data_IF_600075319396
#
_entry.id   IF_600075319396
#
_cell.length_a   1.000
_cell.length_b   1.000
_cell.length_c   1.000
_cell.angle_alpha   90.00
_cell.angle_beta   90.00
_cell.angle_gamma   90.00
#
_symmetry.space_group_name_H-M   'P 1'
#
loop_
_entity.id
_entity.type
_entity.pdbx_description
1 polymer ?
#
# COMPACT_ATOMS: atom_id res chain seq x y z
N UNK A 1 -30.17 70.62 -71.04
CA UNK A 1 -31.06 69.24 -70.66
C UNK A 1 -29.89 67.49 -70.46
N UNK A 2 -28.98 67.39 -70.08
CA UNK A 2 -28.17 66.91 -70.47
C UNK A 2 -28.69 65.07 -69.94
N UNK A 3 -28.61 64.23 -70.82
CA UNK A 3 -29.10 62.82 -70.20
C UNK A 3 -28.04 62.29 -69.73
N UNK A 4 -27.16 61.60 -68.72
CA UNK A 4 -26.38 61.09 -68.09
C UNK A 4 -26.63 59.60 -68.17
N UNK A 5 -25.80 58.79 -69.19
CA UNK A 5 -25.69 57.22 -69.47
C UNK A 5 -25.23 56.65 -68.28
N UNK A 6 -25.64 55.70 -67.41
CA UNK A 6 -25.04 54.83 -66.68
C UNK A 6 -24.85 53.30 -67.03
N UNK A 7 -23.17 53.47 -67.06
CA UNK A 7 -22.55 52.07 -67.69
C UNK A 7 -22.08 50.83 -66.10
N UNK A 8 -22.89 50.06 -66.81
CA UNK A 8 -23.26 48.71 -65.37
C UNK A 8 -21.95 47.55 -66.07
N UNK A 9 -21.00 47.53 -65.13
CA UNK A 9 -20.11 46.14 -65.82
C UNK A 9 -20.62 44.83 -65.39
N UNK A 10 -20.43 44.24 -66.40
CA UNK A 10 -20.68 42.73 -65.97
C UNK A 10 -19.89 42.24 -65.41
N UNK A 11 -19.97 41.49 -64.17
CA UNK A 11 -19.11 40.77 -63.02
C UNK A 11 -19.37 39.37 -63.91
N UNK A 12 -18.25 38.71 -64.24
CA UNK A 12 -17.93 37.32 -64.27
C UNK A 12 -17.80 36.31 -63.41
N UNK A 13 -18.41 35.72 -62.68
CA UNK A 13 -18.33 35.24 -61.23
C UNK A 13 -17.66 33.69 -61.93
N UNK A 14 -16.23 33.02 -61.84
CA UNK A 14 -15.68 31.94 -62.04
C UNK A 14 -16.01 31.32 -61.04
N UNK A 15 -16.74 30.39 -60.33
CA UNK A 15 -16.90 29.54 -59.73
C UNK A 15 -15.90 28.16 -59.47
N UNK A 16 -14.91 28.98 -58.16
CA UNK A 16 -13.77 28.10 -57.67
C UNK A 16 -14.41 27.10 -56.92
N UNK A 17 -14.65 25.48 -57.66
CA UNK A 17 -14.86 24.56 -56.56
C UNK A 17 -14.07 24.53 -55.69
N UNK A 18 -14.02 24.55 -54.38
CA UNK A 18 -13.71 24.26 -53.08
C UNK A 18 -14.10 22.73 -53.12
N UNK A 19 -13.09 22.38 -52.72
CA UNK A 19 -13.07 20.93 -52.15
C UNK A 19 -13.13 20.68 -51.07
N UNK A 20 -13.74 20.65 -50.51
CA UNK A 20 -14.23 20.12 -48.76
C UNK A 20 -13.14 19.05 -48.32
N UNK A 21 -12.09 18.62 -48.34
CA UNK A 21 -11.31 17.83 -47.40
C UNK A 21 -11.97 17.70 -46.35
N UNK A 22 -12.75 16.67 -45.72
CA UNK A 22 -13.67 16.72 -44.21
C UNK A 22 -12.63 15.19 -43.96
N UNK A 23 -11.32 15.75 -43.23
CA UNK A 23 -10.68 14.87 -43.10
C UNK A 23 -11.53 14.47 -41.14
N UNK A 24 -12.03 13.29 -41.18
CA UNK A 24 -13.04 12.25 -40.05
C UNK A 24 -12.03 12.21 -39.39
N UNK A 25 -12.11 12.88 -38.20
CA UNK A 25 -10.65 12.55 -36.84
C UNK A 25 -11.75 11.56 -36.57
N UNK A 26 -11.35 10.46 -36.39
CA UNK A 26 -11.37 9.08 -35.56
C UNK A 26 -11.33 9.77 -34.16
N UNK A 27 -11.48 10.15 -34.12
CA UNK A 27 -11.32 10.51 -32.12
C UNK A 27 -11.45 9.09 -31.41
N UNK A 28 -10.48 8.10 -31.45
CA UNK A 28 -10.27 7.12 -30.34
C UNK A 28 -11.09 7.13 -28.89
N UNK A 29 -12.38 7.43 -28.74
CA UNK A 29 -12.48 7.14 -27.39
C UNK A 29 -11.58 5.95 -26.96
N UNK A 30 -10.87 5.87 -26.55
CA UNK A 30 -9.93 5.33 -25.03
C UNK A 30 -11.43 5.20 -24.36
N UNK A 31 -12.07 3.77 -24.20
CA UNK A 31 -13.04 4.03 -22.89
C UNK A 31 -12.58 4.11 -21.85
N UNK A 32 -12.54 5.05 -21.29
CA UNK A 32 -11.61 5.45 -19.53
C UNK A 32 -11.65 3.80 -18.98
N UNK A 33 -10.84 2.84 -18.67
CA UNK A 33 -10.71 1.81 -18.49
C UNK A 33 -10.93 2.02 -16.95
N UNK A 34 -11.91 1.43 -16.35
CA UNK A 34 -11.98 1.79 -15.21
C UNK A 34 -11.29 0.93 -14.86
N UNK A 35 -10.76 1.05 -13.42
CA UNK A 35 -9.63 0.57 -12.31
C UNK A 35 -10.43 -0.42 -11.78
N UNK A 36 -9.75 -1.68 -11.69
CA UNK A 36 -10.18 -2.48 -11.15
C UNK A 36 -9.68 -2.67 -9.83
N UNK A 37 -10.82 -2.92 -9.10
CA UNK A 37 -10.71 -3.11 -7.52
C UNK A 37 -9.50 -3.50 -6.92
N UNK A 38 -8.94 -2.75 -5.91
CA UNK A 38 -8.07 -3.08 -5.14
C UNK A 38 -8.68 -3.07 -3.48
N UNK A 39 -9.07 -4.13 -2.82
CA UNK A 39 -9.31 -4.17 -1.98
C UNK A 39 -9.32 -4.27 -0.42
N UNK A 40 -7.71 -4.62 -0.20
CA UNK A 40 -7.51 -4.81 0.92
C UNK A 40 -5.62 -4.92 0.69
N UNK A 41 -5.04 -5.05 1.70
CA UNK A 41 -3.42 -5.56 2.25
C UNK A 41 -3.51 -6.91 1.91
N UNK A 42 -2.69 -7.96 0.66
CA UNK A 42 -2.23 -8.85 1.12
C UNK A 42 -1.29 -9.13 2.03
N UNK A 43 -0.29 -8.63 1.82
CA UNK A 43 1.00 -8.78 3.12
C UNK A 43 1.90 -8.26 2.83
N UNK A 44 3.26 -8.07 3.50
CA UNK A 44 4.07 -7.41 3.50
C UNK A 44 5.35 -8.15 3.39
N UNK A 45 5.94 -8.22 2.65
CA UNK A 45 7.47 -9.01 2.18
C UNK A 45 8.24 -8.76 3.04
N UNK A 46 9.14 -9.22 3.67
CA UNK A 46 10.29 -8.82 4.47
C UNK A 46 11.62 -9.85 4.36
N UNK A 47 12.65 -9.14 4.18
CA UNK A 47 14.25 -10.07 4.56
C UNK A 47 14.75 -10.66 5.80
N UNK A 48 14.49 -12.07 6.14
CA UNK A 48 15.05 -12.39 7.43
C UNK A 48 16.49 -12.93 7.25
N UNK A 49 17.61 -12.18 8.14
CA UNK A 49 18.77 -13.30 7.81
C UNK A 49 18.74 -13.84 8.89
N UNK A 50 18.05 -14.96 9.82
CA UNK A 50 17.94 -15.95 10.11
C UNK A 50 16.39 -16.55 10.15
N UNK A 51 16.16 -17.40 9.41
CA UNK A 51 15.03 -17.89 9.05
C UNK A 51 14.37 -18.72 10.86
N UNK A 52 15.49 -19.41 11.42
CA UNK A 52 14.90 -20.08 12.62
C UNK A 52 14.49 -19.40 13.78
N UNK A 53 15.00 -17.46 13.55
CA UNK A 53 14.46 -17.15 14.31
C UNK A 53 13.62 -16.22 14.33
N UNK A 54 13.08 -15.91 12.65
CA UNK A 54 11.79 -15.86 12.15
C UNK A 54 11.08 -16.41 12.22
N UNK A 55 11.40 -17.88 12.30
CA UNK A 55 9.78 -18.73 12.52
C UNK A 55 9.50 -18.93 13.57
N UNK A 56 10.48 -18.71 14.68
CA UNK A 56 10.12 -18.33 15.98
C UNK A 56 9.22 -16.99 16.35
N UNK A 57 9.44 -15.99 15.64
CA UNK A 57 8.89 -14.83 15.90
C UNK A 57 7.64 -14.88 14.88
N UNK A 58 7.46 -14.95 13.53
CA UNK A 58 6.10 -15.33 13.40
C UNK A 58 5.23 -16.47 13.92
N UNK A 59 5.51 -17.74 13.53
CA UNK A 59 4.82 -18.64 14.25
C UNK A 59 4.63 -18.86 15.63
N UNK A 60 5.47 -18.86 16.34
CA UNK A 60 5.52 -19.06 18.12
C UNK A 60 4.92 -17.57 18.63
N UNK A 61 5.51 -16.53 18.40
CA UNK A 61 5.31 -15.48 19.15
C UNK A 61 3.91 -14.70 18.48
N UNK A 62 3.56 -14.04 17.22
CA UNK A 62 2.70 -14.16 16.88
C UNK A 62 1.82 -14.85 16.64
N UNK A 63 1.98 -16.14 16.66
CA UNK A 63 1.12 -17.25 16.53
C UNK A 63 0.60 -17.63 14.90
N UNK A 64 1.37 -16.98 14.01
CA UNK A 64 0.77 -17.51 12.62
C UNK A 64 0.82 -18.32 11.77
N UNK A 65 -0.09 -19.21 11.20
CA UNK A 65 -0.41 -20.62 10.32
C UNK A 65 0.81 -20.33 9.73
N UNK A 66 2.11 -20.67 9.46
CA UNK A 66 3.33 -21.37 8.60
C UNK A 66 2.47 -21.99 7.05
N UNK A 67 3.11 -21.79 6.42
CA UNK A 67 3.10 -22.29 4.85
C UNK A 67 3.81 -22.30 3.82
N UNK A 68 4.82 -23.15 2.66
CA UNK A 68 5.39 -22.87 2.03
C UNK A 68 4.45 -21.52 0.56
N UNK A 69 5.23 -21.11 0.26
CA UNK A 69 5.30 -19.82 -0.28
C UNK A 69 5.13 -20.00 -1.79
N UNK A 70 4.11 -19.97 -2.82
CA UNK A 70 3.56 -20.57 -3.93
C UNK A 70 4.47 -19.66 -5.03
N UNK A 71 4.62 -18.29 -4.74
CA UNK A 71 5.41 -17.47 -5.84
C UNK A 71 6.72 -17.75 -5.47
N UNK A 72 7.88 -18.18 -4.43
CA UNK A 72 9.31 -18.33 -4.03
C UNK A 72 9.19 -19.46 -3.20
N UNK A 73 9.79 -20.48 -3.97
CA UNK A 73 10.22 -22.06 -2.92
C UNK A 73 11.46 -21.55 -2.59
N UNK A 74 11.90 -20.35 -1.75
CA UNK A 74 12.93 -20.06 -0.78
C UNK A 74 12.40 -19.27 0.24
N UNK A 75 11.01 -18.67 -0.32
CA UNK A 75 10.00 -17.85 0.73
C UNK A 75 9.19 -18.60 1.51
N UNK A 76 8.70 -18.58 3.20
CA UNK A 76 7.97 -18.81 3.71
C UNK A 76 6.32 -17.70 3.95
N UNK A 77 5.32 -18.21 4.25
CA UNK A 77 4.41 -17.39 4.70
C UNK A 77 4.12 -17.77 6.03
N UNK A 78 3.45 -16.79 6.37
CA UNK A 78 2.82 -16.74 8.13
C UNK A 78 1.46 -16.21 7.96
N UNK A 79 0.50 -17.00 8.24
CA UNK A 79 -1.01 -16.42 8.10
C UNK A 79 -1.37 -15.96 9.30
N UNK A 80 -2.25 -14.59 9.08
CA UNK A 80 -2.67 -14.45 10.31
C UNK A 80 -4.42 -14.56 9.73
N UNK A 81 -4.67 -14.67 8.72
CA UNK A 81 -6.09 -15.17 8.31
C UNK A 81 -5.68 -15.72 7.33
N UNK A 82 -7.10 -15.98 6.27
CA UNK A 82 -6.68 -17.51 5.08
C UNK A 82 -6.38 -16.49 3.82
N UNK A 83 -6.28 -14.95 4.05
CA UNK A 83 -6.00 -13.86 2.93
C UNK A 83 -4.53 -12.92 3.23
N UNK A 84 -4.53 -12.97 4.52
CA UNK A 84 -3.53 -11.93 4.77
C UNK A 84 -2.23 -12.78 5.85
N UNK A 85 -1.16 -12.73 5.04
CA UNK A 85 0.42 -13.01 5.72
C UNK A 85 1.26 -12.24 5.81
N UNK A 86 2.83 -12.41 6.19
CA UNK A 86 4.01 -11.71 6.23
C UNK A 86 4.67 -13.35 5.23
N UNK A 87 4.89 -12.47 4.29
CA UNK A 87 6.07 -13.30 3.52
C UNK A 87 7.80 -12.78 4.34
N UNK A 88 8.17 -14.11 4.45
CA UNK A 88 9.39 -14.11 4.89
C UNK A 88 10.55 -14.94 3.71
N UNK A 89 11.50 -13.51 3.31
CA UNK A 89 12.19 -14.21 2.45
C UNK A 89 13.54 -14.26 2.98
N UNK A 90 14.66 -15.00 2.19
CA UNK A 90 15.78 -15.12 2.94
C UNK A 90 16.72 -13.60 2.66
N UNK A 91 17.76 -13.24 3.54
CA UNK A 91 18.27 -12.08 2.97
C UNK A 91 19.22 -12.10 2.01
N UNK A 92 19.36 -12.04 1.07
CA UNK A 92 20.17 -11.40 -0.30
C UNK A 92 21.69 -11.23 0.37
N UNK A 93 22.54 -11.49 -0.51
CA UNK A 93 23.54 -11.60 -0.13
C UNK A 93 24.32 -9.75 -0.77
N UNK A 94 24.91 -8.80 0.45
CA UNK A 94 25.12 -7.33 0.05
C UNK A 94 24.05 -6.67 0.44
N UNK A 95 22.52 -6.99 0.69
CA UNK A 95 21.76 -6.14 0.71
C UNK A 95 21.73 -5.05 2.09
N UNK A 96 21.75 -4.14 2.18
CA UNK A 96 21.22 -3.11 3.21
C UNK A 96 20.47 -3.55 4.44
N UNK A 97 20.33 -2.56 5.16
CA UNK A 97 19.94 -3.08 6.90
C UNK A 97 18.48 -3.01 6.25
N UNK A 98 17.59 -2.59 5.23
CA UNK A 98 16.32 -1.79 5.26
C UNK A 98 15.73 -3.86 4.74
N UNK A 99 14.80 -4.15 5.72
CA UNK A 99 14.03 -5.34 5.89
C UNK A 99 12.81 -5.69 5.06
N UNK A 100 12.19 -4.77 4.66
CA UNK A 100 11.37 -4.84 3.47
C UNK A 100 11.60 -4.97 2.65
N UNK A 101 11.10 -6.19 1.96
CA UNK A 101 11.20 -6.19 -0.04
C UNK A 101 10.04 -5.67 -0.54
N UNK A 102 8.82 -6.24 0.39
CA UNK A 102 7.49 -5.58 -0.54
C UNK A 102 6.36 -5.40 0.20
N UNK A 103 5.97 -4.37 -0.43
CA UNK A 103 4.46 -4.23 -0.18
C UNK A 103 2.81 -4.98 -1.07
N UNK A 104 2.10 -5.51 -0.31
CA UNK A 104 1.41 -6.10 -1.56
C UNK A 104 -0.58 -6.06 -1.16
N UNK A 105 -0.85 -5.60 -2.55
CA UNK A 105 -2.69 -5.02 -2.24
C UNK A 105 -3.51 -5.83 -3.16
N UNK A 106 -4.53 -6.73 -2.57
CA UNK A 106 -5.03 -7.41 -3.08
C UNK A 106 -6.18 -6.65 -4.43
N UNK A 107 -5.80 -7.18 -5.43
CA UNK A 107 -6.97 -7.17 -6.48
C UNK A 107 -7.38 -7.94 -6.88
N UNK A 108 -9.08 -7.40 -7.30
CA UNK A 108 -9.97 -8.47 -8.16
C UNK A 108 -9.66 -9.10 -9.50
N UNK A 109 -8.89 -8.16 -10.28
CA UNK A 109 -8.29 -8.67 -11.48
C UNK A 109 -7.03 -8.23 -11.79
N UNK A 110 -5.63 -9.17 -11.71
CA UNK A 110 -4.68 -8.84 -11.72
C UNK A 110 -3.99 -8.12 -13.30
N UNK A 111 -5.01 -8.69 -13.97
CA UNK A 111 -4.43 -8.38 -15.16
C UNK A 111 -4.93 -7.12 -16.18
N UNK A 112 -5.92 -7.04 -15.70
CA UNK A 112 -6.69 -5.83 -15.98
C UNK A 112 -5.76 -4.58 -14.90
N UNK A 113 -5.58 -4.80 -13.89
CA UNK A 113 -4.81 -3.87 -13.42
C UNK A 113 -3.68 -3.42 -13.63
N UNK A 114 -2.44 -4.38 -14.29
CA UNK A 114 -1.72 -3.90 -15.08
C UNK A 114 -1.85 -3.09 -16.06
N UNK A 115 -3.08 -3.65 -17.40
CA UNK A 115 -3.03 -2.94 -18.10
C UNK A 115 -3.55 -1.83 -18.00
N UNK A 116 -4.52 -1.41 -17.01
CA UNK A 116 -4.73 0.26 -16.22
C UNK A 116 -3.68 1.05 -15.96
N UNK A 117 -2.66 -0.12 -15.43
CA UNK A 117 -1.25 0.82 -14.61
C UNK A 117 -0.39 1.38 -16.20
N UNK A 118 -0.47 0.41 -16.91
CA UNK A 118 0.65 1.09 -18.14
C UNK A 118 -0.39 2.22 -19.16
N UNK A 119 -1.65 2.28 -18.78
CA UNK A 119 -2.26 3.69 -19.96
C UNK A 119 -2.03 4.22 -18.88
N UNK A 120 -1.96 4.38 -17.69
CA UNK A 120 -1.57 5.57 -16.99
C UNK A 120 -0.17 6.32 -16.52
N UNK A 121 0.79 5.51 -17.55
CA UNK A 121 2.27 5.74 -17.08
C UNK A 121 2.83 5.19 -15.79
N UNK A 122 2.24 4.18 -15.64
CA UNK A 122 2.87 3.80 -14.15
C UNK A 122 4.49 2.92 -14.37
N UNK A 123 5.42 3.42 -13.97
CA UNK A 123 7.15 3.13 -14.34
C UNK A 123 7.11 1.69 -13.67
N UNK A 124 7.92 1.11 -13.79
CA UNK A 124 8.65 -0.20 -13.22
C UNK A 124 7.71 -1.15 -13.63
N UNK A 125 6.69 -1.22 -14.32
CA UNK A 125 5.76 -2.60 -14.04
C UNK A 125 6.57 -3.74 -14.87
N UNK A 126 6.27 -4.81 -13.67
CA UNK A 126 6.83 -6.12 -14.42
C UNK A 126 5.91 -7.07 -15.05
N UNK A 127 5.96 -7.93 -15.87
CA UNK A 127 5.07 -9.06 -16.08
C UNK A 127 4.21 -9.84 -15.40
N UNK A 128 2.74 -10.44 -15.79
CA UNK A 128 2.21 -11.08 -14.78
C UNK A 128 2.72 -12.38 -15.08
N UNK A 129 2.89 -12.44 -13.49
CA UNK A 129 2.98 -14.01 -12.77
C UNK A 129 1.89 -14.72 -12.44
N UNK A 130 2.18 -16.51 -12.32
CA UNK A 130 1.20 -16.43 -11.81
C UNK A 130 2.08 -18.05 -11.25
N UNK A 131 1.16 -18.31 -9.41
CA UNK A 131 1.98 -18.84 -8.87
C UNK A 131 1.67 -20.23 -8.50
N UNK A 132 1.67 -21.18 -7.90
CA UNK A 132 1.70 -22.62 -8.00
C UNK A 132 -0.05 -22.67 -7.29
N UNK A 133 -0.17 -22.20 -6.29
CA UNK A 133 -1.68 -21.83 -5.83
C UNK A 133 -2.81 -21.48 -6.74
N UNK A 134 -2.58 -20.69 -8.44
CA UNK A 134 -3.19 -19.97 -8.91
C UNK A 134 -3.32 -18.27 -8.64
N UNK A 135 -2.27 -17.61 -7.98
CA UNK A 135 -2.33 -16.25 -7.74
C UNK A 135 -2.21 -15.86 -8.93
N UNK A 136 -2.38 -14.60 -8.96
CA UNK A 136 -1.46 -14.12 -10.24
C UNK A 136 -1.33 -12.80 -9.95
N UNK A 137 -0.38 -12.32 -9.94
CA UNK A 137 0.19 -11.05 -9.48
C UNK A 137 1.55 -10.11 -10.50
N UNK A 138 1.72 -8.86 -10.56
CA UNK A 138 2.81 -8.33 -10.92
C UNK A 138 3.37 -7.16 -9.72
N UNK A 139 4.47 -6.65 -10.04
CA UNK A 139 5.30 -6.00 -9.61
C UNK A 139 5.31 -4.25 -9.90
N UNK A 140 5.70 -3.40 -9.60
CA UNK A 140 6.21 -1.67 -9.81
C UNK A 140 6.77 -1.68 -9.03
N UNK A 141 7.17 -0.24 -9.13
CA UNK A 141 8.26 0.34 -7.66
C UNK A 141 7.05 1.82 -7.59
N UNK A 142 7.02 2.45 -6.12
CA UNK A 142 6.43 3.44 -5.83
C UNK A 142 7.60 4.67 -6.28
N UNK A 143 7.17 5.60 -5.77
CA UNK A 143 8.12 7.11 -6.31
C UNK A 143 9.31 6.70 -5.35
N UNK A 144 9.65 5.97 -3.90
CA UNK A 144 10.13 6.17 -2.62
C UNK A 144 11.14 4.81 -3.55
N UNK A 145 10.75 4.29 -4.62
CA UNK A 145 11.51 2.95 -4.94
C UNK A 145 11.08 1.67 -4.27
N UNK A 146 10.14 1.60 -3.42
CA UNK A 146 9.58 0.44 -2.59
C UNK A 146 8.70 -0.66 -4.04
N UNK A 147 9.05 -1.55 -3.40
CA UNK A 147 8.69 -3.03 -4.48
C UNK A 147 7.12 -2.49 -4.25
N UNK A 148 5.52 -2.81 -4.89
CA UNK A 148 4.54 -2.29 -4.47
C UNK A 148 4.14 -3.85 -5.53
N UNK A 149 3.15 -5.18 -5.21
CA UNK A 149 2.40 -6.09 -5.63
C UNK A 149 1.48 -5.78 -5.48
N UNK A 150 0.83 -6.21 -6.93
CA UNK A 150 -0.95 -5.95 -6.79
C UNK A 150 -0.96 -7.78 -7.29
N UNK A 151 -1.69 -8.06 -6.10
CA UNK A 151 -1.98 -9.60 -6.74
C UNK A 151 -3.64 -9.85 -6.24
N UNK A 152 -3.88 -10.70 -7.19
CA UNK A 152 -5.29 -11.85 -7.37
C UNK A 152 -4.99 -12.55 -6.56
N UNK A 153 -5.58 -12.76 -5.32
CA UNK A 153 -5.33 -14.18 -4.77
C UNK A 153 -5.75 -15.58 -5.47
N UNK A 154 -5.19 -16.82 -5.30
CA UNK A 154 -5.40 -17.83 -6.05
C UNK A 154 -6.14 -19.03 -4.85
N UNK A 155 -5.54 -20.36 -4.37
CA UNK A 155 -6.26 -20.80 -3.37
C UNK A 155 -6.38 -20.21 -2.16
N UNK A 156 -7.05 -20.24 -1.50
CA UNK A 156 -7.12 -19.92 0.37
C UNK A 156 -6.69 -21.08 0.80
N UNK A 157 -5.92 -20.96 2.18
CA UNK A 157 -5.36 -21.56 2.90
C UNK A 157 -6.46 -22.00 3.89
N UNK A 158 -6.86 -22.89 4.11
CA UNK A 158 -7.64 -23.73 5.37
C UNK A 158 -6.82 -22.88 6.96
N UNK A 159 -7.22 -22.40 7.78
CA UNK A 159 -6.34 -22.19 8.67
C UNK A 159 -5.77 -23.03 9.63
N UNK A 160 -4.79 -24.02 10.23
CA UNK A 160 -4.61 -24.41 11.62
C UNK A 160 -5.30 -24.40 12.66
N UNK A 161 -6.09 -25.65 12.73
CA UNK A 161 -6.99 -25.39 14.37
C UNK A 161 -5.82 -24.78 15.72
N UNK A 162 -4.89 -24.85 15.59
CA UNK A 162 -3.61 -24.89 16.44
C UNK A 162 -2.95 -23.61 16.35
N UNK A 163 -3.30 -22.51 15.41
CA UNK A 163 -2.93 -21.06 15.05
C UNK A 163 -3.46 -20.68 15.81
N UNK A 164 -3.10 -19.48 16.56
CA UNK A 164 -3.43 -18.48 17.74
C UNK A 164 -2.71 -17.35 17.25
N UNK A 165 -3.07 -16.67 16.05
CA UNK A 165 -2.43 -15.34 15.83
C UNK A 165 -3.27 -13.93 16.67
N UNK A 166 -1.99 -13.27 17.32
CA UNK A 166 -2.54 -12.28 18.19
C UNK A 166 -3.36 -11.36 17.44
N UNK A 167 -3.13 -10.91 16.40
CA UNK A 167 -3.99 -10.32 15.58
C UNK A 167 -4.42 -10.98 14.52
N UNK A 168 -5.55 -10.94 13.54
CA UNK A 168 -6.16 -11.66 12.62
C UNK A 168 -6.28 -11.03 11.29
N UNK A 169 -6.13 -9.80 11.23
CA UNK A 169 -5.94 -8.91 10.30
C UNK A 169 -4.84 -7.95 10.28
N UNK A 170 -4.09 -7.79 9.11
CA UNK A 170 -2.84 -6.73 8.58
C UNK A 170 -4.19 -5.59 8.44
N UNK A 171 -4.21 -4.59 9.23
CA UNK A 171 -5.06 -3.00 8.76
C UNK A 171 -4.13 -2.25 8.30
N UNK A 172 -2.93 -2.14 8.74
CA UNK A 172 -1.93 -1.43 8.15
C UNK A 172 -0.51 -1.81 7.27
N UNK A 173 0.24 -1.13 6.78
CA UNK A 173 1.70 -0.95 5.96
C UNK A 173 1.83 -0.14 5.94
N UNK A 174 3.32 0.23 6.92
CA UNK A 174 3.72 1.93 6.90
C UNK A 174 5.53 1.79 5.99
N UNK A 175 5.45 2.67 5.64
CA UNK A 175 7.03 2.72 5.17
C UNK A 175 7.49 4.35 4.98
N UNK A 176 9.00 4.76 5.08
CA UNK A 176 9.63 5.98 5.16
C UNK A 176 9.02 6.43 3.62
N UNK A 177 8.59 7.64 3.92
CA UNK A 177 8.34 8.75 3.14
C UNK A 177 9.05 10.16 3.06
N UNK A 178 9.55 10.47 1.85
CA UNK A 178 10.17 11.84 1.93
C UNK A 178 9.55 12.51 0.97
N UNK A 179 8.92 12.53 -0.03
CA UNK A 179 8.34 12.91 -0.89
C UNK A 179 6.82 12.60 -1.04
N UNK A 180 5.77 13.41 -0.34
CA UNK A 180 4.32 13.03 0.28
C UNK A 180 3.56 13.53 -1.86
N UNK A 181 3.92 14.15 -1.94
CA UNK A 181 3.60 15.35 -3.43
C UNK A 181 3.25 13.49 -4.27
N UNK A 182 4.71 13.17 -4.56
CA UNK A 182 5.28 12.11 -5.32
C UNK A 182 3.89 10.83 -4.86
N UNK A 183 4.40 10.52 -3.86
CA UNK A 183 3.05 9.32 -3.58
C UNK A 183 1.85 9.57 -3.21
N UNK A 184 1.38 10.54 -3.06
CA UNK A 184 -0.26 10.93 -3.30
C UNK A 184 -0.38 11.13 -4.63
N UNK A 185 0.29 11.30 -5.70
CA UNK A 185 0.39 11.35 -7.58
C UNK A 185 0.09 9.71 -7.53
N UNK A 186 1.06 8.90 -6.88
CA UNK A 186 1.13 7.73 -7.46
C UNK A 186 -0.07 6.59 -6.37
N UNK A 187 -0.33 6.89 -5.34
CA UNK A 187 -1.69 6.46 -4.97
C UNK A 187 -2.67 6.71 -5.05
N UNK A 188 -3.25 8.13 -4.35
CA UNK A 188 -4.26 8.72 -4.79
C UNK A 188 -4.63 9.02 -6.18
N UNK A 189 -4.13 9.38 -6.89
CA UNK A 189 -4.35 10.21 -8.15
C UNK A 189 -4.15 9.27 -9.44
N UNK A 190 -3.53 7.80 -9.34
CA UNK A 190 -3.41 6.87 -10.33
C UNK A 190 -4.47 5.82 -9.71
N UNK A 191 -3.66 5.30 -8.50
CA UNK A 191 -4.69 4.13 -7.72
C UNK A 191 -5.98 4.21 -7.41
N UNK A 192 -6.15 5.53 -6.36
CA UNK A 192 -7.40 6.21 -5.98
C UNK A 192 -7.39 5.88 -4.53
N UNK A 193 -5.96 5.51 -4.06
CA UNK A 193 -6.53 5.88 -2.47
C UNK A 193 -7.10 6.67 -1.89
N UNK A 194 -7.42 6.57 -0.60
CA UNK A 194 -8.33 7.53 -0.08
C UNK A 194 -7.83 8.30 1.16
N UNK A 195 -7.60 9.32 1.63
CA UNK A 195 -7.34 9.82 2.61
C UNK A 195 -8.13 9.43 3.41
N UNK A 196 -7.08 9.16 4.81
CA UNK A 196 -8.16 8.49 6.01
C UNK A 196 -7.87 9.38 7.12
N UNK A 197 -6.33 9.56 7.67
CA UNK A 197 -6.25 10.47 9.18
C UNK A 197 -4.47 11.42 8.54
N UNK A 198 -4.32 11.90 9.56
CA UNK A 198 -2.82 12.27 9.13
C UNK A 198 -2.66 12.90 10.95
N UNK A 199 -1.62 12.59 11.43
CA UNK A 199 -0.75 13.48 12.42
C UNK A 199 0.42 13.59 13.10
N UNK A 200 0.64 14.53 13.60
CA UNK A 200 2.14 15.37 13.79
C UNK A 200 2.47 15.50 15.38
N UNK A 201 3.98 15.24 15.27
CA UNK A 201 4.17 15.53 17.12
C UNK A 201 4.69 16.82 17.47
N UNK A 202 4.73 17.69 16.56
CA UNK A 202 4.45 19.56 16.53
C UNK A 202 3.37 20.04 15.58
N UNK A 203 2.86 21.36 16.19
CA UNK A 203 1.97 21.91 15.30
C UNK A 203 2.58 22.28 13.59
N UNK A 204 2.00 22.33 12.65
CA UNK A 204 2.69 22.76 11.78
C UNK A 204 3.08 21.66 10.65
N UNK A 205 3.52 20.33 11.34
CA UNK A 205 4.14 19.72 10.90
C UNK A 205 3.05 18.36 10.55
N UNK A 206 3.94 17.42 9.47
CA UNK A 206 3.19 16.26 9.32
C UNK A 206 3.99 14.89 9.16
N UNK A 207 4.05 14.23 10.15
CA UNK A 207 4.77 12.61 10.47
C UNK A 207 4.31 11.29 10.48
N UNK A 208 2.95 11.34 10.17
CA UNK A 208 1.90 10.35 9.65
C UNK A 208 0.81 10.93 8.53
N UNK A 209 0.60 10.22 7.64
CA UNK A 209 -0.41 10.14 6.61
C UNK A 209 -0.79 8.61 6.22
N UNK A 210 -2.13 8.50 6.54
CA UNK A 210 -2.52 7.18 6.39
C UNK A 210 -3.56 7.39 5.36
N UNK A 211 -3.17 6.49 4.09
CA UNK A 211 -4.37 6.29 2.77
C UNK A 211 -5.28 5.14 2.56
N UNK A 212 -6.13 4.89 2.54
CA UNK A 212 -7.49 3.56 2.77
C UNK A 212 -6.90 2.98 1.32
N UNK A 213 -6.94 1.99 1.12
CA UNK A 213 -7.47 1.10 -0.20
C UNK A 213 -8.53 1.85 -0.81
N UNK A 214 -8.64 1.99 -2.47
CA UNK A 214 -9.95 2.84 -2.87
C UNK A 214 -10.45 1.64 -2.32
N UNK A 215 -11.08 0.59 -1.92
CA UNK A 215 -12.33 -0.49 -2.59
C UNK A 215 -12.26 -1.18 -0.93
N UNK A 216 -11.65 -0.82 -0.15
CA UNK A 216 -11.83 -1.20 1.23
C UNK A 216 -11.26 -0.40 2.69
N UNK A 217 -11.01 -1.24 3.63
CA UNK A 217 -10.85 -0.42 4.88
C UNK A 217 -9.29 -0.41 5.42
N UNK A 218 -8.82 -1.13 4.98
CA UNK A 218 -7.13 -1.04 4.83
C UNK A 218 -6.28 -0.08 4.35
N UNK A 219 -5.03 0.35 5.66
CA UNK A 219 -4.80 1.54 4.86
C UNK A 219 -2.63 1.57 4.55
N UNK A 220 -2.45 1.89 3.84
CA UNK A 220 -0.91 2.80 3.94
C UNK A 220 -0.66 3.43 4.46
N UNK A 221 0.39 4.11 5.55
CA UNK A 221 0.68 4.70 6.11
C UNK A 221 1.99 5.59 5.90
N UNK A 222 2.43 6.75 5.38
CA UNK A 222 3.44 7.13 5.22
C UNK A 222 4.07 7.62 6.41
N UNK A 223 5.35 7.20 6.88
CA UNK A 223 6.13 7.31 7.50
C UNK A 223 7.07 8.64 7.29
N UNK A 224 6.38 9.69 7.65
CA UNK A 224 7.22 11.00 6.73
C UNK A 224 8.51 11.53 7.84
N UNK A 225 9.56 11.99 5.91
CA UNK A 225 10.94 12.05 7.22
C UNK A 225 11.21 13.73 6.23
N UNK A 226 12.55 14.33 6.65
CA UNK A 226 12.40 15.45 5.65
C UNK A 226 11.64 16.59 6.10
N UNK A 227 11.42 17.61 4.84
CA UNK A 227 10.65 19.06 4.90
C UNK A 227 9.53 18.45 5.05
N UNK A 228 9.16 19.52 6.09
CA UNK A 228 7.68 19.20 6.78
C UNK A 228 7.00 18.26 7.56
N UNK A 229 7.99 16.93 8.10
CA UNK A 229 8.15 16.66 9.62
C UNK A 229 8.93 17.04 10.38
N UNK A 230 8.60 16.38 11.81
CA UNK A 230 9.07 16.85 13.04
C UNK A 230 10.87 15.61 13.17
N UNK A 231 10.83 14.44 11.70
CA UNK A 231 11.63 14.02 11.74
C UNK A 231 12.86 14.72 10.96
N UNK A 232 14.33 14.89 10.95
CA UNK A 232 14.78 15.24 10.13
C UNK A 232 15.91 14.40 9.15
N UNK A 233 15.86 13.95 7.54
CA UNK A 233 16.55 13.21 7.11
C UNK A 233 17.92 12.98 8.03
N UNK A 234 18.75 13.48 8.34
CA UNK A 234 19.82 13.45 9.11
C UNK A 234 19.47 12.59 10.49
N UNK A 235 18.48 12.34 10.95
CA UNK A 235 18.38 11.44 11.90
C UNK A 235 17.82 10.22 11.83
N UNK A 236 17.75 10.12 10.56
CA UNK A 236 16.90 8.54 9.71
C UNK A 236 18.15 7.50 9.47
N UNK A 237 18.50 7.01 10.03
CA UNK A 237 19.84 5.89 9.91
C UNK A 237 19.04 4.41 9.66
N UNK A 238 19.68 3.70 8.67
CA UNK A 238 19.05 2.17 8.31
C UNK A 238 18.44 1.33 9.37
N UNK A 239 19.12 1.52 10.78
CA UNK A 239 18.65 0.69 11.81
C UNK A 239 17.58 1.10 12.41
N UNK A 240 17.26 2.62 12.00
CA UNK A 240 15.71 2.87 12.05
C UNK A 240 14.83 2.40 10.93
N UNK A 241 15.46 2.15 10.16
CA UNK A 241 14.00 1.80 8.76
C UNK A 241 13.02 0.87 9.38
N UNK A 242 13.36 -0.57 10.21
CA UNK A 242 12.92 -1.07 10.55
C UNK A 242 11.58 -0.81 11.63
N UNK A 243 11.55 0.41 12.39
CA UNK A 243 10.21 1.30 12.91
C UNK A 243 9.77 2.00 12.45
N UNK A 244 10.41 2.50 11.13
CA UNK A 244 9.48 3.09 9.97
C UNK A 244 8.74 2.22 9.02
N UNK A 245 9.27 1.37 8.61
CA UNK A 245 9.16 -0.42 7.60
C UNK A 245 8.55 -0.96 8.28
N UNK A 246 6.77 -0.80 8.39
CA UNK A 246 6.18 -1.99 9.58
C UNK A 246 4.77 -2.21 8.85
N UNK A 247 4.30 -3.38 9.60
CA UNK A 247 2.99 -3.53 9.25
C UNK A 247 2.25 -3.99 10.83
N UNK A 248 0.68 -3.71 10.58
CA UNK A 248 0.21 -3.47 11.89
C UNK A 248 -0.72 -4.68 11.53
N UNK A 249 -0.90 -5.49 13.15
CA UNK A 249 -1.89 -6.65 13.27
C UNK A 249 -3.59 -5.70 14.05
N UNK A 250 -4.57 -5.93 13.55
CA UNK A 250 -5.78 -5.56 14.24
C UNK A 250 -5.97 -6.37 15.34
N UNK A 251 -5.88 -6.09 16.88
CA UNK A 251 -6.68 -6.20 18.31
C UNK A 251 -7.82 -5.60 18.47
N UNK A 252 -8.83 -6.79 18.37
CA UNK A 252 -9.75 -6.24 19.75
C UNK A 252 -9.55 -5.40 20.71
N UNK A 253 -8.92 -5.97 21.56
CA UNK A 253 -8.25 -4.95 23.27
C UNK A 253 -7.12 -5.91 23.60
N UNK A 254 -6.33 -3.85 23.24
CA UNK A 254 -5.18 -4.68 23.66
C UNK A 254 -4.23 -4.76 24.98
N UNK A 255 -5.14 -5.04 26.00
CA UNK A 255 -5.00 -5.39 27.42
C UNK A 255 -5.25 -6.90 27.00
N UNK A 256 -5.86 -7.18 26.55
CA UNK A 256 -6.09 -8.99 26.49
C UNK A 256 -4.92 -8.94 25.61
N UNK A 257 -4.74 -8.76 24.09
CA UNK A 257 -3.30 -9.17 23.68
C UNK A 257 -2.13 -8.95 24.34
N UNK A 258 -1.94 -8.21 25.08
CA UNK A 258 -0.81 -8.45 25.82
C UNK A 258 -0.88 -9.25 27.18
N UNK A 259 -1.98 -8.75 27.83
CA UNK A 259 -1.99 -9.98 28.35
C UNK A 259 -2.05 -11.52 28.02
N UNK A 260 -2.50 -11.68 27.05
CA UNK A 260 -1.99 -13.02 26.60
C UNK A 260 -0.53 -12.88 26.10
N UNK A 261 0.23 -12.50 25.01
CA UNK A 261 1.51 -12.77 25.33
C UNK A 261 2.51 -12.55 26.19
N UNK A 262 2.07 -11.68 27.25
CA UNK A 262 2.82 -12.48 28.75
C UNK A 262 2.71 -13.89 28.85
N UNK A 263 1.43 -14.03 29.35
CA UNK A 263 0.97 -15.24 30.42
C UNK A 263 1.88 -16.58 29.30
N UNK A 264 1.50 -16.85 28.06
CA UNK A 264 1.91 -17.56 27.05
C UNK A 264 3.39 -17.62 26.76
N UNK A 265 4.05 -16.51 27.87
CA UNK A 265 5.63 -16.54 27.12
C UNK A 265 6.59 -16.25 25.50
N UNK A 266 5.57 -14.98 25.20
CA UNK A 266 5.52 -14.77 23.37
C UNK A 266 5.50 -13.89 23.69
N UNK A 267 5.91 -12.61 24.74
CA UNK A 267 6.57 -11.63 24.46
C UNK A 267 7.72 -11.33 23.56
N UNK A 268 7.97 -10.32 22.69
CA UNK A 268 8.99 -10.33 21.99
C UNK A 268 10.65 -9.85 22.91
N UNK A 269 11.46 -10.24 22.27
CA UNK A 269 12.80 -9.61 23.74
C UNK A 269 12.53 -7.85 23.32
N UNK A 270 12.60 -7.83 22.12
CA UNK A 270 12.09 -6.12 22.04
C UNK A 270 10.81 -5.80 22.17
N UNK A 271 10.02 -5.00 22.79
CA UNK A 271 8.91 -4.73 22.56
C UNK A 271 8.59 -3.05 23.00
N UNK A 272 7.33 -2.63 22.82
CA UNK A 272 7.55 -1.21 22.91
C UNK A 272 5.85 -1.15 23.67
N UNK A 273 5.20 -0.29 24.82
CA UNK A 273 3.79 -0.80 25.13
C UNK A 273 3.40 -1.09 25.95
N UNK A 274 1.98 -1.12 25.59
CA UNK A 274 0.88 -0.12 25.45
C UNK A 274 0.65 0.45 25.95
N UNK A 275 0.83 1.74 24.39
CA UNK A 275 0.91 3.59 24.97
C UNK A 275 -0.24 3.46 23.54
N UNK A 276 -0.88 4.83 24.16
CA UNK A 276 -1.99 5.60 23.17
C UNK A 276 -1.44 5.54 22.08
N UNK A 277 -2.08 5.76 20.99
CA UNK A 277 -1.34 6.68 19.66
C UNK A 277 -2.27 7.83 19.38
N UNK A 278 -1.43 8.88 18.58
CA UNK A 278 -2.23 10.10 18.50
C UNK A 278 -2.97 9.59 17.31
N UNK A 279 -3.67 9.07 17.11
CA UNK A 279 -4.92 8.28 16.07
C UNK A 279 -5.69 8.30 17.19
N UNK A 280 -5.42 8.32 18.52
CA UNK A 280 -6.85 7.70 19.84
C UNK A 280 -6.73 6.16 19.32
N UNK A 281 -6.02 5.37 19.31
CA UNK A 281 -6.00 4.12 19.28
C UNK A 281 -5.14 3.53 20.21
N UNK A 282 -4.87 2.25 20.71
CA UNK A 282 -4.05 1.45 21.91
C UNK A 282 -3.46 0.96 20.57
N UNK A 283 -1.88 1.39 20.80
CA UNK A 283 -0.67 0.66 20.63
C UNK A 283 0.30 -0.09 21.32
N UNK A 284 0.68 -1.23 20.27
CA UNK A 284 1.94 -1.69 21.21
C UNK A 284 2.78 -2.61 20.00
N UNK A 285 3.70 -2.69 20.38
CA UNK A 285 4.63 -2.86 19.06
C UNK A 285 5.82 -3.83 19.61
N UNK A 286 5.82 -4.67 18.82
CA UNK A 286 7.07 -6.35 18.70
C UNK A 286 7.83 -6.05 17.71
N UNK A 287 8.80 -6.41 17.49
CA UNK A 287 10.10 -6.69 16.55
C UNK A 287 11.14 -7.82 16.40
N UNK A 288 10.53 -8.12 15.30
CA UNK A 288 11.25 -9.47 14.66
C UNK A 288 12.76 -9.37 15.04
N UNK A 289 13.30 -10.73 14.75
CA UNK A 289 15.17 -10.80 15.47
C UNK A 289 15.70 -9.77 14.49
N UNK A 290 15.37 -9.30 13.35
CA UNK A 290 15.90 -8.35 11.61
C UNK A 290 15.86 -7.15 12.19
N UNK A 291 14.55 -6.40 13.09
CA UNK A 291 13.87 -5.28 13.70
C UNK A 291 12.72 -4.61 12.80
N UNK A 292 12.12 -5.60 12.22
CA UNK A 292 10.96 -4.90 11.43
C UNK A 292 10.70 -4.63 12.59
N UNK A 293 9.29 -3.64 12.86
CA UNK A 293 8.29 -3.86 13.52
C UNK A 293 7.33 -4.39 13.41
N UNK A 294 6.66 -5.07 13.96
CA UNK A 294 5.11 -5.54 13.82
C UNK A 294 4.28 -4.42 15.22
N UNK A 295 3.33 -3.59 14.52
CA UNK A 295 2.38 -2.91 15.45
C UNK A 295 1.15 -4.09 15.64
N UNK A 296 1.39 -4.31 17.01
CA UNK A 296 -0.35 -4.20 17.33
C UNK A 296 -1.36 -3.27 17.39
N UNK A 297 -2.52 -2.68 17.17
CA UNK A 297 -3.20 -1.66 16.95
C UNK A 297 -4.86 -2.15 17.27
N UNK A 298 -5.41 -1.33 18.14
CA UNK A 298 -6.81 -1.86 17.83
C UNK A 298 -7.82 -1.07 17.16
N UNK A 299 -8.72 -1.66 16.73
CA UNK A 299 -9.43 -1.41 15.34
C UNK A 299 -9.84 -0.42 15.31
N UNK A 300 -10.62 0.31 16.52
CA UNK A 300 -11.33 1.58 16.93
C UNK A 300 -10.25 2.72 17.50
N UNK A 301 -10.75 4.08 17.35
CA UNK A 301 -10.08 4.81 18.46
C UNK A 301 -10.55 4.94 19.66
N UNK A 302 -10.18 4.85 21.12
CA UNK A 302 -10.83 5.50 22.11
C UNK A 302 -10.97 6.51 22.64
N UNK A 303 -10.14 7.48 21.61
CA UNK A 303 -10.04 8.76 22.35
C UNK A 303 -10.34 9.22 21.19
N UNK A 304 -10.51 10.66 21.04
CA UNK A 304 -10.35 12.09 20.09
C UNK A 304 -9.20 12.11 19.63
N UNK A 305 -8.77 11.38 17.78
CA UNK A 305 -7.59 11.70 17.51
C UNK A 305 -6.87 12.99 17.62
N UNK A 306 -5.56 12.95 17.50
CA UNK A 306 -4.58 14.20 17.14
C UNK A 306 -4.96 14.49 15.77
N UNK A 307 -4.70 16.28 15.18
CA UNK A 307 -4.35 15.99 14.22
C UNK A 307 -5.28 16.77 13.25
N UNK A 308 -6.14 15.38 12.57
CA UNK A 308 -7.38 15.31 11.99
C UNK A 308 -8.15 14.43 12.39
N UNK A 309 -9.44 14.56 11.92
CA UNK A 309 -10.24 13.62 12.35
C UNK A 309 -9.93 12.68 11.13
N UNK A 310 -10.84 11.17 11.88
CA UNK A 310 -10.63 10.00 10.08
C UNK A 310 -11.90 10.27 9.54
N UNK A 311 -11.11 10.53 8.48
CA UNK A 311 -12.57 10.43 7.08
C UNK A 311 -13.26 9.65 6.36
N UNK A 312 -13.21 7.82 6.94
CA UNK A 312 -14.07 6.94 6.80
C UNK A 312 -13.81 5.70 7.75
N UNK A 313 -15.00 5.13 7.55
CA UNK A 313 -14.37 4.00 8.78
C UNK A 313 -13.16 2.63 8.70
N UNK A 314 -13.00 2.84 10.18
CA UNK A 314 -11.90 2.19 10.39
C UNK A 314 -11.74 0.45 10.15
N UNK A 315 -11.17 0.16 9.99
CA UNK A 315 -10.68 -1.61 9.56
C UNK A 315 -11.76 -2.01 10.96
N UNK A 316 -12.41 -3.61 10.54
CA UNK A 316 -13.11 -4.26 11.20
C UNK A 316 -12.46 -5.93 11.53
N UNK A 317 -12.61 -6.07 12.30
CA UNK A 317 -12.38 -7.99 12.47
C UNK A 317 -13.42 -8.63 11.65
#
# INVERSE_FOLDING_TARGET
MAMMKIWTPKISIKSFGLALCVTAMVASAAGQQNRPAITGISHMCVYASDAKASDNFYAHILGAAKAPDPQDPNGTRYYFSPTQFVEVLPLPAGHNISRMACVAYNTADASGLLQYSRAHSVEGLGELQTGTDGSRWFHTKDPEGNQVQFIQPGQLISMPGDAKPIGTRVIHVGYLVHSKAAEDHFYKEILGFRPYWFGAKQPDHVDWVSQQVPDGHDWLEYMMVGDGSSVPLSKVDQRQLGVLNHFSLGVRNMEEAVTTLYREDRLSPRHDGPQMGLDGKWQANLYDPDGTRVELMEFQPVTKPCCSPFTAESPAN
#
